data_IF_972801052305
#
_entry.id   IF_972801052305
#
_cell.length_a   1.000
_cell.length_b   1.000
_cell.length_c   1.000
_cell.angle_alpha   90.00
_cell.angle_beta   90.00
_cell.angle_gamma   90.00
#
_symmetry.space_group_name_H-M   'P 1'
#
loop_
_entity.id
_entity.type
_entity.pdbx_description
1 polymer ?
#
# COMPACT_ATOMS: atom_id res chain seq x y z
N UNK A 1 9.20 0.48 7.99
CA UNK A 1 8.26 1.21 6.87
C UNK A 1 8.79 -0.06 5.93
N UNK A 2 7.56 -0.20 4.43
CA UNK A 2 8.11 -0.37 3.20
C UNK A 2 8.23 0.51 2.19
N UNK A 3 8.99 0.33 1.44
CA UNK A 3 9.17 1.07 0.46
C UNK A 3 8.42 0.76 -1.10
N UNK A 4 8.14 2.15 -1.71
CA UNK A 4 6.93 2.00 -2.67
C UNK A 4 7.28 2.98 -3.51
N UNK A 5 7.26 2.40 -4.87
CA UNK A 5 7.30 2.91 -6.07
C UNK A 5 5.86 3.04 -6.82
N UNK A 6 5.87 3.78 -7.06
CA UNK A 6 4.31 4.58 -7.71
C UNK A 6 4.93 5.12 -8.65
N UNK A 7 4.37 4.16 -9.96
CA UNK A 7 4.43 4.77 -11.79
C UNK A 7 3.44 4.50 -12.31
N UNK A 8 3.21 6.07 -12.78
CA UNK A 8 2.22 6.19 -13.75
C UNK A 8 2.55 6.41 -15.36
N UNK A 9 1.48 5.77 -15.99
CA UNK A 9 1.20 5.44 -17.37
C UNK A 9 -0.23 6.41 -17.96
N UNK A 10 0.04 6.30 -18.90
CA UNK A 10 -1.21 7.01 -19.48
C UNK A 10 -2.72 6.65 -19.34
N UNK A 11 -2.44 5.33 -19.11
CA UNK A 11 -3.68 4.49 -18.94
C UNK A 11 -3.99 3.71 -17.50
N UNK A 12 -2.95 3.45 -16.99
CA UNK A 12 -2.92 2.86 -15.62
C UNK A 12 -1.54 3.27 -14.78
N UNK A 13 -2.08 2.83 -13.33
CA UNK A 13 -0.35 3.22 -12.08
C UNK A 13 -0.01 1.61 -11.87
N UNK A 14 0.99 2.08 -11.33
CA UNK A 14 1.81 0.69 -10.90
C UNK A 14 2.27 0.88 -9.47
N UNK A 15 1.73 0.18 -8.09
CA UNK A 15 2.28 0.08 -6.87
C UNK A 15 3.40 -1.11 -7.14
N UNK A 16 4.17 -0.79 -6.89
CA UNK A 16 5.44 -1.59 -6.74
C UNK A 16 6.00 -1.79 -5.36
N UNK A 17 6.42 -2.27 -4.66
CA UNK A 17 7.09 -3.21 -3.37
C UNK A 17 8.44 -3.60 -3.58
N UNK A 18 9.28 -2.20 -2.86
CA UNK A 18 10.58 -2.76 -2.52
C UNK A 18 11.09 -3.63 -1.47
N UNK A 19 12.31 -4.68 -1.87
CA UNK A 19 12.85 -5.37 -0.81
C UNK A 19 13.98 -4.57 -0.12
N UNK A 20 13.89 -3.82 0.70
CA UNK A 20 15.57 -3.34 1.02
C UNK A 20 16.90 -4.42 1.18
N UNK A 21 16.32 -5.80 1.70
CA UNK A 21 17.49 -6.51 1.73
C UNK A 21 18.56 -7.00 0.55
N UNK A 22 17.51 -7.30 -0.42
CA UNK A 22 18.09 -7.45 -2.08
C UNK A 22 17.72 -6.35 -2.65
N UNK A 23 18.15 -5.38 -2.12
CA UNK A 23 17.88 -4.18 -3.41
C UNK A 23 17.36 -4.11 -4.69
N UNK A 24 15.50 -4.56 -4.80
CA UNK A 24 14.74 -4.95 -5.89
C UNK A 24 13.39 -4.82 -5.46
N UNK A 25 12.56 -4.69 -6.56
CA UNK A 25 11.40 -4.62 -6.57
C UNK A 25 10.99 -6.23 -6.67
N UNK A 26 10.42 -6.40 -5.73
CA UNK A 26 9.72 -7.74 -5.51
C UNK A 26 8.83 -8.12 -6.19
N UNK A 27 7.65 -7.07 -5.85
CA UNK A 27 6.42 -7.46 -6.24
C UNK A 27 5.52 -6.35 -6.86
N UNK A 28 5.07 -6.54 -7.67
CA UNK A 28 4.27 -5.24 -8.27
C UNK A 28 2.84 -5.28 -8.91
N UNK A 29 2.15 -4.60 -8.49
CA UNK A 29 0.24 -4.44 -9.12
C UNK A 29 0.30 -3.49 -10.15
N UNK A 30 -0.48 -3.74 -11.52
CA UNK A 30 -0.79 -3.03 -12.26
C UNK A 30 -2.21 -2.66 -12.23
N UNK A 31 -2.87 -1.46 -11.84
CA UNK A 31 -4.14 -1.06 -11.67
C UNK A 31 -4.52 0.07 -12.88
N UNK A 32 -5.23 0.28 -13.56
CA UNK A 32 -6.11 0.90 -14.49
C UNK A 32 -6.33 2.01 -14.04
N UNK A 33 -6.49 3.33 -14.43
CA UNK A 33 -7.30 4.09 -14.33
C UNK A 33 -8.57 4.26 -14.33
N UNK A 34 -9.42 3.35 -15.22
CA UNK A 34 -10.71 3.38 -14.74
C UNK A 34 -11.24 2.84 -13.63
N UNK A 35 -10.51 1.97 -12.55
CA UNK A 35 -10.95 1.05 -11.73
C UNK A 35 -10.60 2.43 -10.88
N UNK A 36 -9.58 3.29 -10.29
CA UNK A 36 -9.65 4.45 -9.64
C UNK A 36 -10.67 4.77 -9.42
N UNK A 37 -11.49 4.25 -7.83
CA UNK A 37 -12.53 5.42 -7.58
C UNK A 37 -12.49 6.63 -7.08
N UNK A 38 -11.85 6.87 -6.39
CA UNK A 38 -11.39 7.85 -5.39
C UNK A 38 -10.19 7.65 -4.59
N UNK A 39 -9.20 9.14 -4.63
CA UNK A 39 -8.35 9.80 -3.88
C UNK A 39 -8.73 9.99 -2.55
N UNK A 40 -8.27 10.03 -0.97
CA UNK A 40 -8.47 10.08 -0.57
C UNK A 40 -6.93 10.81 0.85
N UNK A 41 -6.92 12.03 0.86
CA UNK A 41 -5.21 12.66 1.68
C UNK A 41 -6.05 12.96 3.19
N UNK A 42 -5.30 13.17 4.15
CA UNK A 42 -5.68 13.22 5.05
C UNK A 42 -4.36 12.64 6.29
N UNK A 43 -4.88 13.05 7.47
CA UNK A 43 -3.80 12.34 8.70
C UNK A 43 -3.77 11.01 8.68
N UNK A 44 -3.01 10.17 8.84
CA UNK A 44 -2.57 8.68 9.67
C UNK A 44 -3.65 8.63 10.53
N UNK A 45 -4.02 7.46 9.88
CA UNK A 45 -4.92 6.86 11.17
C UNK A 45 -4.64 6.52 12.45
N UNK A 46 -4.49 7.18 13.50
CA UNK A 46 -3.61 6.85 14.79
C UNK A 46 -4.56 6.38 15.63
N UNK A 47 -4.02 5.72 16.78
CA UNK A 47 -5.02 4.72 17.64
C UNK A 47 -4.56 6.16 18.99
N UNK A 48 -3.44 6.61 19.35
CA UNK A 48 -3.39 7.43 20.46
C UNK A 48 -2.32 8.08 19.65
N UNK A 49 -1.73 9.52 20.34
CA UNK A 49 -1.23 11.06 19.96
C UNK A 49 -1.34 11.36 18.74
N UNK A 50 -1.06 12.59 18.34
CA UNK A 50 -0.90 13.25 17.50
C UNK A 50 -0.59 12.53 16.23
N UNK A 51 -1.54 12.75 14.88
CA UNK A 51 -0.38 12.07 13.34
C UNK A 51 0.75 12.79 13.09
N UNK A 52 1.47 12.60 12.81
CA UNK A 52 2.97 12.83 12.47
C UNK A 52 2.98 13.20 10.94
N UNK A 53 2.19 12.06 10.05
CA UNK A 53 2.45 12.50 8.51
C UNK A 53 1.12 12.14 8.48
N UNK A 54 0.80 13.06 6.63
CA UNK A 54 -0.19 13.00 5.98
C UNK A 54 -0.12 11.68 5.15
N UNK A 55 -1.36 10.78 4.47
CA UNK A 55 -1.19 9.48 3.89
C UNK A 55 -2.53 10.06 2.51
N UNK A 56 -1.93 9.43 1.24
CA UNK A 56 -2.89 9.44 0.60
C UNK A 56 -3.11 8.00 0.07
N UNK A 57 -4.61 8.09 -0.16
CA UNK A 57 -5.06 6.84 -0.17
C UNK A 57 -5.69 6.26 -1.58
N UNK A 58 -5.88 5.51 -2.60
CA UNK A 58 -5.69 4.97 -3.55
C UNK A 58 -6.81 3.65 -3.61
N UNK A 59 -8.12 4.31 -3.91
CA UNK A 59 -9.40 3.14 -3.59
C UNK A 59 -9.62 2.68 -5.05
N UNK A 60 -9.99 1.57 -5.26
CA UNK A 60 -9.63 0.98 -6.98
C UNK A 60 -10.92 -0.25 -6.48
N UNK A 61 -11.46 -0.21 -7.70
CA UNK A 61 -12.07 -1.80 -8.24
C UNK A 61 -11.13 -2.77 -8.51
N UNK A 62 -11.93 -3.89 -7.69
CA UNK A 62 -11.50 -4.99 -8.63
C UNK A 62 -12.82 -6.29 -8.77
N UNK A 63 -12.91 -6.77 -10.41
CA UNK A 63 -13.92 -7.38 -10.92
C UNK A 63 -15.39 -6.58 -10.06
N UNK A 64 -15.57 -5.11 -10.80
CA UNK A 64 -16.50 -4.68 -10.16
C UNK A 64 -16.87 -4.40 -8.72
N UNK A 65 -15.84 -5.20 -7.77
CA UNK A 65 -15.89 -4.91 -6.46
C UNK A 65 -14.75 -3.92 -5.62
N UNK A 66 -15.82 -2.73 -4.94
CA UNK A 66 -15.10 -2.06 -3.85
C UNK A 66 -14.23 -2.10 -3.06
N UNK A 67 -13.59 -1.08 -1.95
CA UNK A 67 -13.34 -2.05 -0.99
C UNK A 67 -11.54 -2.43 -1.07
N UNK A 68 -10.83 -2.16 -1.71
CA UNK A 68 -9.75 -2.20 -2.45
C UNK A 68 -8.71 -0.50 -2.04
N UNK A 69 -8.01 -0.61 -1.47
CA UNK A 69 -7.00 0.72 -1.74
C UNK A 69 -5.86 0.21 -1.31
N UNK A 70 -5.09 1.34 -1.42
CA UNK A 70 -3.13 1.63 -0.89
C UNK A 70 -3.15 2.27 -0.34
N UNK A 71 -2.35 2.44 0.67
CA UNK A 71 -2.44 4.04 1.65
C UNK A 71 -1.15 4.01 1.39
N UNK A 72 -0.42 5.27 0.98
CA UNK A 72 0.95 5.56 0.75
C UNK A 72 1.53 6.77 1.33
N UNK A 73 2.67 7.03 2.01
CA UNK A 73 2.92 8.02 2.75
C UNK A 73 4.09 8.93 1.74
N UNK A 74 4.45 10.13 2.07
CA UNK A 74 5.65 10.25 1.14
C UNK A 74 6.86 10.52 2.42
N UNK A 75 7.82 10.28 1.49
CA UNK A 75 8.86 10.45 2.62
C UNK A 75 9.58 11.88 2.49
N UNK A 76 9.72 12.14 3.63
CA UNK A 76 9.83 13.41 3.93
C UNK A 76 11.61 13.33 4.55
N UNK A 77 12.31 14.70 4.07
CA UNK A 77 13.72 14.96 5.10
C UNK A 77 13.58 15.40 6.33
N UNK A 78 12.50 16.68 6.59
CA UNK A 78 12.20 17.41 7.43
C UNK A 78 10.66 16.86 8.65
N UNK A 79 11.03 16.80 9.92
CA UNK A 79 10.36 16.31 10.74
C UNK A 79 9.25 17.18 10.79
N UNK A 80 9.46 18.67 10.44
CA UNK A 80 8.28 19.24 10.81
C UNK A 80 7.11 19.24 9.47
N UNK A 81 7.63 18.12 8.47
CA UNK A 81 6.52 18.36 6.94
C UNK A 81 5.89 16.77 7.18
N UNK A 82 4.47 17.37 7.16
CA UNK A 82 3.86 15.91 7.02
C UNK A 82 3.44 14.88 5.69
N UNK A 83 3.93 15.70 4.53
CA UNK A 83 4.50 15.13 3.32
C UNK A 83 3.02 15.55 2.28
N UNK A 84 2.36 16.27 2.81
CA UNK A 84 0.80 16.65 2.52
C UNK A 84 1.12 17.20 1.00
N UNK A 85 1.74 18.43 1.15
CA UNK A 85 2.08 18.57 -0.49
C UNK A 85 2.22 17.62 -1.59
N UNK A 86 3.43 17.08 -1.21
CA UNK A 86 3.64 16.09 -2.20
C UNK A 86 2.58 15.15 -2.67
N UNK A 87 1.87 14.75 -2.10
CA UNK A 87 0.87 13.92 -2.13
C UNK A 87 -0.19 14.31 -2.77
N UNK A 88 -0.69 15.74 -2.89
CA UNK A 88 -1.43 16.66 -3.51
C UNK A 88 -1.26 16.56 -4.96
N UNK A 89 0.66 17.22 -5.20
CA UNK A 89 0.28 17.33 -6.13
C UNK A 89 0.49 15.63 -7.43
N UNK A 90 1.25 14.30 -6.68
CA UNK A 90 0.87 13.34 -7.07
C UNK A 90 -0.49 12.63 -7.36
N UNK A 91 -1.69 13.35 -6.50
CA UNK A 91 -2.96 12.81 -6.94
C UNK A 91 -3.72 13.87 -7.86
N UNK A 92 -3.08 15.03 -7.70
CA UNK A 92 -3.30 15.72 -9.16
C UNK A 92 -2.39 15.20 -10.42
N UNK A 93 -1.94 14.60 -10.50
CA UNK A 93 -1.50 14.18 -11.52
C UNK A 93 -1.91 12.85 -12.11
N UNK A 94 -2.30 12.05 -11.26
CA UNK A 94 -3.19 10.63 -11.07
C UNK A 94 -4.91 10.96 -11.92
N UNK A 95 -5.34 12.38 -11.35
CA UNK A 95 -6.47 12.96 -11.46
C UNK A 95 -6.38 13.68 -13.24
N UNK A 96 -5.65 14.02 -13.52
CA UNK A 96 -5.28 15.03 -15.00
C UNK A 96 -5.04 13.71 -15.77
N UNK A 97 -4.39 12.80 -15.66
CA UNK A 97 -4.02 11.77 -16.53
C UNK A 97 -5.31 10.79 -16.64
N UNK A 98 -5.98 11.07 -15.73
CA UNK A 98 -7.59 10.23 -16.07
C UNK A 98 -8.44 11.09 -16.85
N UNK A 99 -8.54 12.60 -16.58
CA UNK A 99 -9.16 13.43 -17.46
C UNK A 99 -8.63 13.59 -18.51
N UNK A 100 -7.82 13.17 -18.88
CA UNK A 100 -7.09 12.99 -20.33
C UNK A 100 -7.70 11.83 -21.28
N UNK A 101 -8.41 10.46 -20.05
CA UNK A 101 -8.96 9.53 -20.73
C UNK A 101 -10.39 9.53 -20.93
N UNK A 102 -10.86 10.85 -20.61
CA UNK A 102 -12.56 11.72 -20.08
C UNK A 102 -12.96 10.85 -19.09
N UNK A 103 -12.52 10.70 -18.08
CA UNK A 103 -13.30 10.39 -16.57
C UNK A 103 -12.33 11.35 -16.37
N UNK A 104 -13.11 11.45 -14.49
CA UNK A 104 -12.61 12.29 -13.53
C UNK A 104 -12.42 10.85 -12.14
N UNK A 105 -11.58 11.86 -11.01
CA UNK A 105 -12.03 10.97 -10.15
C UNK A 105 -11.91 12.26 -8.69
N UNK A 106 -12.51 12.13 -8.17
CA UNK A 106 -12.37 12.72 -7.29
C UNK A 106 -11.54 12.66 -6.20
N UNK A 107 -10.64 13.83 -5.63
CA UNK A 107 -9.87 14.36 -4.25
C UNK A 107 -10.63 14.29 -3.27
N UNK A 108 -10.55 14.02 -2.26
CA UNK A 108 -11.11 13.93 -0.99
C UNK A 108 -10.23 14.39 0.35
N UNK A 109 -10.11 15.50 0.48
CA UNK A 109 -9.21 15.82 1.97
C UNK A 109 -10.37 15.24 3.01
N UNK A 110 -9.59 14.41 3.97
CA UNK A 110 -10.60 13.88 5.19
C UNK A 110 -9.40 13.23 6.36
N UNK A 111 -9.91 12.94 7.35
CA UNK A 111 -9.04 12.41 8.28
C UNK A 111 -9.56 10.83 7.15
N UNK A 112 -8.25 9.69 7.51
CA UNK A 112 -8.46 8.73 7.16
C UNK A 112 -9.22 7.79 7.69
N UNK A 113 -9.97 7.05 7.60
CA UNK A 113 -11.03 6.23 8.72
C UNK A 113 -10.07 5.21 8.84
N UNK A 114 -9.99 4.25 10.20
CA UNK A 114 -8.98 3.02 10.46
C UNK A 114 -9.85 1.34 9.88
N UNK A 115 -9.12 1.36 8.56
CA UNK A 115 -9.75 0.30 7.92
C UNK A 115 -8.90 -0.29 7.43
N UNK A 116 -8.78 -1.94 7.17
CA UNK A 116 -7.77 -2.27 5.93
C UNK A 116 -8.51 -2.56 4.80
N UNK A 117 -7.69 -2.54 3.94
CA UNK A 117 -8.06 -3.10 2.47
C UNK A 117 -8.71 -4.67 2.78
N UNK A 118 -9.40 -4.34 1.61
CA UNK A 118 -9.40 -6.55 1.15
C UNK A 118 -8.03 -6.54 0.46
N UNK A 119 -7.64 -7.69 0.71
CA UNK A 119 -6.34 -8.46 0.17
C UNK A 119 -6.67 -8.50 -1.13
N UNK A 120 -4.98 -7.53 -1.55
CA UNK A 120 -4.52 -7.15 -2.84
C UNK A 120 -4.02 -8.33 -4.39
N UNK A 121 -5.47 -8.33 -4.95
CA UNK A 121 -5.31 -9.40 -5.94
C UNK A 121 -4.88 -9.04 -7.13
N UNK A 122 -3.80 -10.02 -8.11
CA UNK A 122 -3.18 -9.44 -9.19
C UNK A 122 -1.79 -9.32 -8.86
N UNK A 123 -1.31 -9.47 -7.75
CA UNK A 123 0.04 -9.41 -6.97
C UNK A 123 1.29 -9.84 -8.12
N UNK A 124 2.19 -9.43 -8.90
CA UNK A 124 3.04 -10.28 -9.84
C UNK A 124 4.09 -10.30 -9.03
N UNK A 125 4.46 -11.30 -8.77
CA UNK A 125 5.94 -11.30 -7.96
C UNK A 125 7.30 -11.41 -8.69
N UNK A 126 8.12 -10.59 -8.67
CA UNK A 126 9.39 -10.47 -9.71
C UNK A 126 10.31 -11.58 -9.50
N UNK A 127 9.87 -13.09 -9.86
CA UNK A 127 10.73 -14.12 -9.58
C UNK A 127 12.23 -13.34 -10.36
N UNK A 128 13.09 -13.45 -9.79
CA UNK A 128 14.97 -13.79 -10.31
C UNK A 128 14.30 -15.05 -11.31
N UNK A 129 15.13 -14.69 -12.69
CA UNK A 129 15.23 -15.46 -13.65
C UNK A 129 16.48 -16.55 -13.09
N UNK A 130 16.92 -17.14 -11.90
CA UNK A 130 17.50 -18.08 -12.04
C UNK A 130 16.89 -19.61 -11.78
N UNK A 131 17.36 -20.26 -13.06
CA UNK A 131 16.21 -21.16 -13.54
C UNK A 131 16.47 -22.19 -12.56
N UNK A 132 15.63 -22.65 -11.65
CA UNK A 132 15.53 -23.64 -10.69
C UNK A 132 14.13 -23.90 -10.04
N UNK A 133 13.97 -24.83 -9.95
CA UNK A 133 12.38 -25.57 -9.13
C UNK A 133 11.40 -24.34 -9.04
N UNK A 134 10.06 -25.63 -9.90
CA UNK A 134 8.68 -25.64 -9.94
C UNK A 134 7.97 -26.20 -8.15
N UNK A 135 8.67 -25.34 -6.71
CA UNK A 135 8.16 -26.17 -5.71
C UNK A 135 7.84 -24.92 -4.34
N UNK A 136 8.42 -23.37 -4.73
CA UNK A 136 7.93 -22.63 -3.71
C UNK A 136 6.80 -21.44 -4.03
N UNK A 137 5.80 -21.79 -4.37
CA UNK A 137 4.96 -20.47 -4.30
C UNK A 137 3.73 -19.78 -3.29
N UNK A 138 3.77 -21.03 -2.46
CA UNK A 138 2.89 -20.90 -1.38
C UNK A 138 3.06 -20.57 -0.22
N UNK A 139 4.27 -20.70 0.41
CA UNK A 139 4.98 -20.65 1.91
C UNK A 139 5.38 -19.11 2.00
N UNK A 140 5.94 -18.13 1.33
CA UNK A 140 5.99 -16.89 1.57
C UNK A 140 5.03 -15.97 2.42
N UNK A 141 3.47 -16.04 2.25
CA UNK A 141 2.73 -15.32 2.88
C UNK A 141 2.20 -16.03 4.25
N UNK A 142 2.31 -17.51 4.70
CA UNK A 142 2.35 -17.92 6.04
C UNK A 142 3.61 -17.68 7.03
N UNK A 143 4.65 -17.32 6.49
CA UNK A 143 5.72 -16.83 7.66
C UNK A 143 6.20 -15.57 8.12
N UNK A 144 4.68 -14.52 7.99
CA UNK A 144 4.93 -13.07 8.18
C UNK A 144 4.08 -12.92 9.00
N UNK A 145 2.99 -14.18 9.20
CA UNK A 145 1.62 -13.82 10.41
C UNK A 145 2.16 -15.02 11.20
N UNK A 146 2.82 -15.80 10.90
CA UNK A 146 3.63 -16.86 12.29
C UNK A 146 4.30 -16.23 13.60
N UNK A 147 4.16 -15.24 13.13
CA UNK A 147 5.48 -14.37 14.11
C UNK A 147 4.51 -13.54 15.23
N UNK A 148 3.51 -13.10 15.28
CA UNK A 148 2.81 -12.26 16.00
C UNK A 148 1.95 -13.32 17.27
N UNK A 149 1.79 -14.66 16.73
CA UNK A 149 1.18 -15.26 17.94
C UNK A 149 1.67 -16.16 18.91
N UNK A 150 3.36 -16.16 18.40
CA UNK A 150 3.93 -16.87 19.35
C UNK A 150 4.51 -16.03 21.00
N UNK A 151 4.45 -14.52 21.01
CA UNK A 151 4.41 -14.01 22.04
C UNK A 151 3.44 -13.83 22.60
N UNK A 152 2.27 -14.21 22.89
CA UNK A 152 1.32 -14.34 23.60
C UNK A 152 0.77 -15.48 24.53
N UNK A 153 1.61 -16.63 23.78
CA UNK A 153 1.27 -17.71 25.06
C UNK A 153 2.17 -18.32 25.69
N UNK A 154 3.67 -16.60 25.91
CA UNK A 154 4.28 -17.52 27.09
C UNK A 154 4.77 -16.29 28.55
N UNK A 155 3.63 -16.40 28.86
CA UNK A 155 3.23 -15.58 30.01
C UNK A 155 2.36 -16.46 31.47
N UNK A 156 1.85 -17.55 30.69
CA UNK A 156 1.13 -18.15 32.07
C UNK A 156 1.62 -19.69 31.76
N UNK A 157 2.52 -19.87 33.01
CA UNK A 157 2.51 -21.04 33.71
C UNK A 157 4.17 -21.01 34.36
N UNK A 158 4.26 -20.80 35.30
CA UNK A 158 4.75 -21.51 36.90
C UNK A 158 4.31 -21.16 37.70
N UNK A 159 3.69 -21.75 38.46
CA UNK A 159 3.29 -21.87 39.90
C UNK A 159 3.34 -23.08 40.36
N UNK A 160 3.89 -23.31 41.79
CA UNK A 160 3.97 -24.62 42.62
C UNK A 160 5.47 -25.08 42.53
N UNK A 161 6.10 -25.55 43.69
CA UNK A 161 6.05 -26.07 44.62
C UNK A 161 6.40 -24.78 45.51
#
# INVERSE_FOLDING_TARGET
DVDVLLLLSNSAYYVAYYDDEIDKVSQYQRLSLEALEKIEIGPEPTLFGKPKFSCMRLHYKYKEMSGYFHTLRAVVRSPEEDGKDTLQCIAEMLRITKQAMGMDVPIIEKKLERKSSKPHEDIIGIRSQNRGSLAQGKNYLLSKFSSLNQKVKQTKSNVNI
#
